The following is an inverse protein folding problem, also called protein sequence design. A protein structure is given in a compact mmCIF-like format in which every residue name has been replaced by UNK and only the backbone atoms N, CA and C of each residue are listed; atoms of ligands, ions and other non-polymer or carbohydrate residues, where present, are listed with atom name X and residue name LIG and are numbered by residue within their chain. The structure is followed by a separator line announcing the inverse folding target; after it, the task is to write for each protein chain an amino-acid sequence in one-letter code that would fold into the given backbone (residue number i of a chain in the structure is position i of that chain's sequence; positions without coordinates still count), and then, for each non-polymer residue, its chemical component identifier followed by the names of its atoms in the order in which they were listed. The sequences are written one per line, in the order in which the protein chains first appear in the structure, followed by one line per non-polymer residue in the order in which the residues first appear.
data_IF_454052527080
#
_entry.id   IF_454052527080
#
_cell.length_a   1.000
_cell.length_b   1.000
_cell.length_c   1.000
_cell.angle_alpha   90.00
_cell.angle_beta   90.00
_cell.angle_gamma   90.00
#
_symmetry.space_group_name_H-M   'P 1'
#
loop_
_entity.id
_entity.type
_entity.pdbx_description
1 polymer ?
#
# COMPACT_ATOMS: atom_id res chain seq x y z
N UNK A 1 -3.94 1.80 -6.15
CA UNK A 1 -3.45 2.77 -5.35
C UNK A 1 -4.43 4.16 -4.59
N UNK A 2 -4.05 4.80 -3.60
CA UNK A 2 -4.96 5.83 -3.16
C UNK A 2 -4.30 7.03 -2.53
N UNK A 3 -4.84 7.53 -2.54
CA UNK A 3 -3.84 8.89 -2.35
C UNK A 3 -4.77 9.77 -1.70
N UNK A 4 -4.93 11.39 -0.92
CA UNK A 4 -5.64 12.25 -0.61
C UNK A 4 -5.53 13.48 -1.58
N UNK A 5 -6.54 13.66 -1.40
CA UNK A 5 -7.23 14.84 -2.38
C UNK A 5 -5.96 16.23 -2.68
N UNK A 6 -6.32 17.04 -3.58
CA UNK A 6 -5.50 18.45 -3.11
C UNK A 6 -5.47 19.05 -1.82
N UNK A 7 -6.71 19.31 -1.22
CA UNK A 7 -6.95 19.85 -0.08
C UNK A 7 -6.67 18.77 0.99
N UNK A 8 -6.41 17.46 0.95
CA UNK A 8 -6.27 16.79 1.95
C UNK A 8 -7.68 16.10 2.68
N UNK A 9 -9.00 16.51 1.97
CA UNK A 9 -10.23 16.62 2.92
C UNK A 9 -11.10 14.93 2.53
N UNK A 10 -10.24 14.20 1.16
CA UNK A 10 -10.99 12.76 0.68
C UNK A 10 -9.91 12.32 0.54
N UNK A 11 -10.39 10.85 0.54
CA UNK A 11 -9.24 9.33 0.01
C UNK A 11 -9.64 9.41 -1.70
N UNK A 12 -8.70 9.54 -2.30
CA UNK A 12 -9.03 9.41 -3.75
C UNK A 12 -8.60 8.12 -4.41
N UNK A 13 -8.88 8.10 -5.26
CA UNK A 13 -8.02 6.59 -6.16
C UNK A 13 -6.95 7.52 -7.17
N UNK A 14 -5.92 6.98 -6.84
CA UNK A 14 -4.67 7.06 -7.81
C UNK A 14 -4.30 6.85 -8.79
N UNK A 15 -3.94 5.38 -8.48
CA UNK A 15 -3.41 4.41 -9.75
C UNK A 15 -4.83 3.03 -9.48
N UNK A 16 -5.30 2.80 -10.17
CA UNK A 16 -5.42 0.82 -10.40
C UNK A 16 -4.49 0.14 -11.43
N UNK A 17 -4.34 -1.45 -11.49
CA UNK A 17 -3.76 -1.98 -12.45
C UNK A 17 -4.30 -3.45 -12.25
N UNK A 18 -4.16 -3.91 -13.03
CA UNK A 18 -4.31 -5.84 -12.91
C UNK A 18 -3.18 -6.42 -13.13
N UNK A 19 -2.02 -5.95 -13.22
CA UNK A 19 -1.27 -6.30 -13.28
C UNK A 19 -0.87 -7.12 -12.07
N UNK A 20 -0.81 -8.27 -12.13
CA UNK A 20 -0.24 -8.79 -10.54
C UNK A 20 1.56 -9.07 -10.53
N UNK A 21 2.26 -8.68 -11.34
CA UNK A 21 3.44 -8.34 -10.93
C UNK A 21 3.99 -7.99 -9.92
N UNK A 22 4.19 -8.17 -8.91
CA UNK A 22 4.77 -7.22 -7.84
C UNK A 22 5.39 -6.29 -7.86
N UNK A 23 6.48 -6.54 -8.75
CA UNK A 23 8.05 -6.17 -8.79
C UNK A 23 7.51 -4.95 -9.53
N UNK A 24 6.29 -4.46 -10.81
CA UNK A 24 5.72 -3.60 -11.62
C UNK A 24 5.45 -2.83 -10.44
N UNK A 25 4.35 -3.18 -9.56
CA UNK A 25 4.00 -2.21 -8.56
C UNK A 25 4.74 -2.11 -7.37
N UNK A 26 5.99 -2.21 -7.03
CA UNK A 26 6.99 -1.50 -6.31
C UNK A 26 7.80 -0.04 -7.16
N UNK A 27 7.70 -0.67 -8.12
CA UNK A 27 8.22 -0.21 -9.46
C UNK A 27 7.19 1.36 -9.66
N UNK A 28 6.31 1.32 -9.20
CA UNK A 28 5.03 2.39 -9.28
C UNK A 28 5.32 3.11 -8.07
N UNK A 29 5.76 2.61 -6.82
CA UNK A 29 5.86 3.54 -5.29
C UNK A 29 6.82 4.81 -5.66
N UNK A 30 6.35 5.69 -5.23
CA UNK A 30 6.65 7.27 -5.63
C UNK A 30 7.86 7.82 -4.01
N UNK A 31 8.79 7.73 -4.90
CA UNK A 31 10.39 7.75 -3.72
C UNK A 31 9.85 9.40 -2.58
N UNK A 32 8.73 10.27 -2.95
CA UNK A 32 8.71 11.42 -2.45
C UNK A 32 7.02 12.14 -1.16
N UNK A 33 6.63 10.78 -1.87
CA UNK A 33 5.09 11.18 -1.65
C UNK A 33 4.81 9.54 -0.84
N UNK A 34 3.31 9.95 -0.03
CA UNK A 34 2.78 9.11 0.75
C UNK A 34 1.69 8.32 -0.53
N UNK A 35 1.43 6.78 -0.31
CA UNK A 35 0.02 6.20 -0.80
C UNK A 35 -0.26 5.13 -0.10
N UNK A 36 -1.42 5.13 0.15
CA UNK A 36 -1.87 3.64 0.43
C UNK A 36 -1.92 2.65 -0.54
N UNK A 37 -2.44 1.81 -0.52
CA UNK A 37 -2.38 0.44 -1.37
C UNK A 37 -2.63 -1.01 -0.99
N UNK A 38 -3.97 -0.94 -1.85
CA UNK A 38 -4.58 -2.59 -1.31
C UNK A 38 -4.03 -3.40 -2.79
N UNK A 39 -3.29 -4.71 -2.13
CA UNK A 39 -2.80 -5.77 -3.14
C UNK A 39 -3.12 -6.69 -2.76
N UNK A 40 -3.88 -7.50 -3.96
CA UNK A 40 -4.29 -8.75 -4.13
C UNK A 40 -2.69 -10.03 -3.96
N UNK A 41 -2.66 -10.53 -2.91
CA UNK A 41 -0.99 -11.55 -3.00
C UNK A 41 -1.59 -12.99 -3.12
N UNK A 42 -1.28 -12.91 -4.10
CA UNK A 42 -1.34 -14.12 -4.74
C UNK A 42 0.65 -14.92 -4.52
N UNK A 43 0.24 -16.33 -3.82
CA UNK A 43 1.73 -16.97 -3.50
C UNK A 43 1.07 -18.24 -3.85
N UNK A 44 1.76 -19.41 -4.55
CA UNK A 44 1.97 -20.59 -4.25
C UNK A 44 2.63 -21.26 -3.79
N UNK A 45 2.26 -21.80 -2.18
CA UNK A 45 2.89 -23.07 -1.55
C UNK A 45 2.62 -24.13 -1.25
N UNK A 46 3.74 -24.93 -1.10
CA UNK A 46 3.35 -26.36 -1.60
C UNK A 46 2.62 -26.85 -2.39
N UNK A 47 2.30 -26.16 -3.23
CA UNK A 47 1.16 -27.21 -4.33
C UNK A 47 -0.61 -26.59 -3.87
N UNK A 48 -0.61 -25.79 -2.87
CA UNK A 48 -1.89 -24.34 -2.57
C UNK A 48 -1.65 -23.08 -3.16
N UNK A 49 -2.60 -22.72 -3.80
CA UNK A 49 -2.97 -21.42 -4.07
C UNK A 49 -3.42 -20.83 -2.94
N UNK A 50 -2.79 -19.85 -2.31
CA UNK A 50 -3.03 -18.79 -1.51
C UNK A 50 -3.11 -17.24 -1.83
N UNK A 51 -4.70 -16.47 -1.33
CA UNK A 51 -4.45 -15.12 -1.81
C UNK A 51 -4.86 -14.92 -0.63
N UNK A 52 -4.42 -13.65 -0.41
CA UNK A 52 -4.41 -12.75 0.86
C UNK A 52 -4.11 -11.22 0.54
N UNK A 53 -5.23 -10.36 1.29
CA UNK A 53 -5.63 -8.87 0.42
C UNK A 53 -4.41 -8.30 1.76
N UNK A 54 -3.61 -7.58 1.23
CA UNK A 54 -2.33 -6.40 1.72
C UNK A 54 -2.92 -5.20 1.50
N UNK A 55 -2.58 -4.54 2.89
CA UNK A 55 -3.02 -3.41 2.59
C UNK A 55 -1.39 -2.65 3.06
N UNK A 56 -1.05 -1.58 2.24
CA UNK A 56 0.60 -1.56 2.39
C UNK A 56 -0.20 0.08 2.81
N UNK A 57 0.69 0.82 4.16
CA UNK A 57 0.93 2.35 3.90
C UNK A 57 2.23 2.81 3.64
N UNK A 58 2.79 3.18 2.49
CA UNK A 58 3.62 3.70 1.92
C UNK A 58 3.87 5.20 2.64
N UNK A 59 4.96 5.54 2.96
CA UNK A 59 5.50 6.49 3.73
C UNK A 59 6.83 6.74 3.69
N UNK A 60 7.21 7.00 2.31
CA UNK A 60 8.70 7.32 1.86
C UNK A 60 9.64 8.15 3.11
N UNK A 61 10.78 7.70 3.16
CA UNK A 61 11.49 8.42 4.46
C UNK A 61 11.76 9.95 3.60
N UNK A 62 12.08 9.99 2.66
CA UNK A 62 12.35 11.08 1.55
C UNK A 62 10.91 11.96 1.49
N UNK A 63 10.06 11.81 2.05
CA UNK A 63 8.45 12.40 1.79
C UNK A 63 8.50 14.08 2.91
N UNK A 64 7.58 14.32 2.77
CA UNK A 64 7.09 15.26 3.85
C UNK A 64 6.63 15.11 5.32
N UNK A 65 6.88 15.55 6.12
CA UNK A 65 6.78 14.95 7.36
C UNK A 65 5.22 14.84 7.76
N UNK A 66 4.83 16.38 7.46
CA UNK A 66 3.20 16.58 7.80
C UNK A 66 2.50 15.89 6.68
N UNK A 67 2.62 15.61 5.52
CA UNK A 67 2.01 14.51 5.03
C UNK A 67 2.51 13.53 5.47
N UNK A 68 2.74 12.72 5.87
CA UNK A 68 3.78 11.48 6.56
C UNK A 68 2.41 11.11 7.38
N UNK A 69 2.37 12.00 8.76
CA UNK A 69 1.31 12.47 9.58
C UNK A 69 -0.25 12.34 9.56
N UNK A 70 -0.38 13.33 8.41
CA UNK A 70 -1.90 13.22 7.62
C UNK A 70 -2.22 11.68 7.23
N UNK A 71 -1.42 10.98 6.02
CA UNK A 71 -1.80 10.22 5.73
C UNK A 71 -1.80 8.66 6.82
N UNK A 72 -0.88 8.89 7.82
CA UNK A 72 -1.30 7.77 8.82
C UNK A 72 -2.21 8.16 9.74
N UNK A 73 -2.78 9.14 10.23
CA UNK A 73 -4.10 9.80 10.50
C UNK A 73 -5.53 9.21 10.00
N UNK A 74 -5.50 9.70 8.49
CA UNK A 74 -6.27 9.09 7.79
C UNK A 74 -6.20 7.25 7.40
N UNK A 75 -5.24 6.86 7.31
CA UNK A 75 -4.93 5.14 7.25
C UNK A 75 -6.31 4.22 7.02
N UNK A 76 -6.57 4.29 9.05
CA UNK A 76 -7.80 3.63 9.65
C UNK A 76 -8.91 4.02 8.62
N UNK A 77 -9.33 5.23 8.12
CA UNK A 77 -10.45 5.48 7.71
C UNK A 77 -10.77 4.70 6.23
N UNK A 78 -9.65 4.79 5.34
CA UNK A 78 -9.49 3.64 4.59
C UNK A 78 -9.34 2.14 5.09
N UNK A 79 -8.50 1.94 6.02
CA UNK A 79 -8.47 0.36 6.13
C UNK A 79 -9.81 0.06 6.35
N UNK A 80 -10.62 0.59 6.97
CA UNK A 80 -12.12 0.09 7.49
C UNK A 80 -12.73 -0.36 6.57
N UNK A 81 -12.84 -0.21 5.22
CA UNK A 81 -13.36 -0.26 3.99
C UNK A 81 -13.26 -1.55 3.33
N UNK A 82 -12.31 -2.28 3.87
CA UNK A 82 -11.37 -3.59 3.74
C UNK A 82 -11.68 -4.54 4.62
N UNK A 83 -12.85 -5.40 4.65
CA UNK A 83 -13.14 -5.96 5.72
C UNK A 83 -12.41 -7.13 5.92
N UNK A 84 -11.40 -7.88 4.42
CA UNK A 84 -11.07 -8.94 4.44
C UNK A 84 -9.28 -8.79 4.22
N UNK A 85 -8.66 -7.53 4.59
CA UNK A 85 -7.25 -7.42 4.48
C UNK A 85 -7.11 -8.38 5.78
N UNK A 86 -6.15 -9.18 5.28
CA UNK A 86 -5.14 -10.59 5.86
C UNK A 86 -4.36 -10.27 6.56
N UNK A 87 -3.34 -8.63 6.10
CA UNK A 87 -1.97 -8.14 6.25
C UNK A 87 -1.75 -6.68 6.37
N UNK A 88 -1.73 -6.19 7.07
CA UNK A 88 -1.29 -4.43 7.14
C UNK A 88 -0.03 -4.44 7.48
N UNK A 89 0.39 -3.18 6.59
CA UNK A 89 1.99 -3.06 6.16
C UNK A 89 2.50 -1.69 6.51
N UNK A 90 3.20 -1.06 7.33
CA UNK A 90 3.56 0.65 7.41
C UNK A 90 5.25 0.31 6.55
N UNK A 91 5.04 1.03 5.36
CA UNK A 91 6.48 0.61 4.74
C UNK A 91 6.87 2.02 4.18
N UNK A 92 8.19 2.18 4.79
CA UNK A 92 8.97 3.50 4.34
C UNK A 92 10.11 3.39 3.52
N UNK A 93 10.31 2.27 3.40
CA UNK A 93 11.59 1.82 2.08
C UNK A 93 10.78 0.25 0.66
N UNK A 94 11.62 0.14 -0.15
CA UNK A 94 11.35 -0.43 -0.74
C UNK A 94 11.68 -2.02 -0.33
N UNK A 95 12.52 -2.21 0.95
CA UNK A 95 12.91 -3.44 1.98
C UNK A 95 11.65 -3.65 2.56
N UNK A 96 10.89 -2.71 2.84
CA UNK A 96 9.71 -2.64 3.63
C UNK A 96 8.52 -3.76 2.90
N UNK A 97 8.12 -3.69 1.73
CA UNK A 97 7.78 -3.83 0.34
C UNK A 97 8.06 -4.94 -0.04
N UNK A 98 9.07 -5.93 0.43
CA UNK A 98 9.79 -6.77 -0.34
C UNK A 98 9.64 -8.43 -0.28
N UNK A 99 9.15 -8.59 -1.67
CA UNK A 99 8.08 -9.57 -1.26
C UNK A 99 8.29 -11.30 -0.26
N UNK A 100 9.03 -10.60 0.41
CA UNK A 100 9.83 -11.79 1.70
C UNK A 100 9.11 -11.31 2.78
N UNK A 101 9.21 -9.97 3.21
CA UNK A 101 7.97 -9.25 3.99
C UNK A 101 6.76 -9.25 4.13
N UNK A 102 6.07 -9.37 2.63
CA UNK A 102 4.74 -9.42 2.76
C UNK A 102 4.39 -10.81 2.31
N UNK A 103 5.08 -11.83 2.23
CA UNK A 103 4.23 -13.35 1.72
C UNK A 103 4.44 -14.43 3.00
#
# INVERSE_FOLDING_TARGET
MYTLSEDNSEIVVDKTSENRNYEDFVHDLPSTECRWVVYDFQDRRAGADRNKIVFISWSPDAGNMNKKMLYSSSKEALRRNFTSVSVDINAADLGDVSRETVG
#
